data_IF_963217823489
#
_entry.id   IF_963217823489
#
_cell.length_a   1.000
_cell.length_b   1.000
_cell.length_c   1.000
_cell.angle_alpha   90.00
_cell.angle_beta   90.00
_cell.angle_gamma   90.00
#
_symmetry.space_group_name_H-M   'P 1'
#
loop_
_entity.id
_entity.type
_entity.pdbx_description
1 polymer ?
#
# COMPACT_ATOMS: atom_id res chain seq x y z
N UNK A 1 -6.80 5.57 26.51
CA UNK A 1 -6.71 4.14 25.15
C UNK A 1 -5.59 4.29 24.05
N UNK A 2 -4.34 4.12 24.59
CA UNK A 2 -3.32 4.64 23.59
C UNK A 2 -3.76 3.88 22.68
N UNK A 3 -4.03 3.36 21.37
CA UNK A 3 -4.24 2.68 20.09
C UNK A 3 -2.76 2.36 19.87
N UNK A 4 -3.02 0.83 19.39
CA UNK A 4 -1.78 0.07 19.31
C UNK A 4 -1.01 0.24 17.82
N UNK A 5 0.04 0.61 17.92
CA UNK A 5 0.78 1.26 16.49
C UNK A 5 1.83 0.17 15.67
N UNK A 6 1.33 -0.08 14.65
CA UNK A 6 1.89 -1.09 13.60
C UNK A 6 3.07 -1.26 14.36
N UNK A 7 3.82 -2.33 14.48
CA UNK A 7 5.36 -2.59 14.31
C UNK A 7 5.71 -3.73 13.43
N UNK A 8 6.50 -3.31 12.07
CA UNK A 8 6.83 -3.77 11.14
C UNK A 8 6.95 -3.36 9.60
N UNK A 9 7.09 -3.82 8.64
CA UNK A 9 7.26 -3.67 7.48
C UNK A 9 5.81 -3.57 5.91
N UNK A 10 5.92 -2.68 6.05
CA UNK A 10 4.71 -2.42 4.65
C UNK A 10 5.48 -2.69 3.39
N UNK A 11 4.81 -3.59 2.25
CA UNK A 11 4.98 -3.61 0.95
C UNK A 11 4.26 -3.12 0.74
N UNK A 12 4.08 -1.74 -0.52
CA UNK A 12 2.78 -1.63 -1.68
C UNK A 12 3.28 -2.11 -3.39
N UNK A 13 2.46 -2.81 -4.03
CA UNK A 13 2.78 -3.00 -5.39
C UNK A 13 2.00 -2.53 -5.81
N UNK A 14 2.13 -2.09 -7.04
CA UNK A 14 1.24 -1.55 -8.10
C UNK A 14 1.49 -2.31 -9.66
N UNK A 15 0.59 -2.90 -10.23
CA UNK A 15 0.02 -3.99 -11.24
C UNK A 15 -0.61 -2.94 -11.87
N UNK A 16 -0.34 -3.58 -13.56
CA UNK A 16 -1.21 -3.49 -14.50
C UNK A 16 -2.76 -4.28 -13.94
N UNK A 17 -4.27 -4.22 -14.58
CA UNK A 17 -5.36 -4.30 -14.05
C UNK A 17 -5.55 -5.12 -15.71
N UNK A 18 -5.58 -6.10 -15.28
CA UNK A 18 -6.11 -7.34 -16.65
C UNK A 18 -7.83 -7.71 -16.59
N UNK A 19 -8.57 -7.26 -17.60
CA UNK A 19 -9.83 -7.18 -17.43
C UNK A 19 -10.38 -8.81 -17.23
N UNK A 20 -11.31 -8.96 -17.02
CA UNK A 20 -12.07 -10.70 -16.99
C UNK A 20 -11.41 -11.64 -16.65
N UNK A 21 -10.26 -11.51 -15.77
CA UNK A 21 -9.35 -12.35 -15.06
C UNK A 21 -9.84 -12.72 -14.08
N UNK A 22 -9.43 -13.98 -13.18
CA UNK A 22 -9.95 -14.51 -11.95
C UNK A 22 -8.72 -13.92 -10.84
N UNK A 23 -7.51 -13.68 -11.01
CA UNK A 23 -6.83 -12.31 -10.46
C UNK A 23 -6.25 -11.15 -11.61
N UNK A 24 -6.85 -9.92 -11.71
CA UNK A 24 -6.99 -9.02 -12.21
C UNK A 24 -5.51 -8.82 -12.01
N UNK A 25 -4.59 -9.06 -11.73
CA UNK A 25 -3.04 -8.56 -11.30
C UNK A 25 -2.31 -9.28 -12.66
N UNK A 26 -1.89 -7.89 -13.33
CA UNK A 26 -0.98 -7.92 -14.63
C UNK A 26 0.04 -7.81 -14.00
N UNK A 27 1.08 -7.62 -14.97
CA UNK A 27 2.56 -6.90 -14.85
C UNK A 27 2.71 -6.13 -13.46
N UNK A 28 3.78 -6.48 -12.48
CA UNK A 28 4.28 -5.14 -11.46
C UNK A 28 5.05 -4.23 -12.19
N UNK A 29 4.13 -3.01 -11.48
CA UNK A 29 5.00 -1.44 -12.72
C UNK A 29 5.83 -0.64 -11.51
N UNK A 30 5.40 -1.05 -10.25
CA UNK A 30 6.68 -0.50 -9.10
C UNK A 30 6.21 -0.83 -7.79
N UNK A 31 7.20 -0.79 -7.02
CA UNK A 31 6.82 -1.61 -5.53
C UNK A 31 7.56 -0.09 -4.62
N UNK A 32 7.04 -0.48 -3.44
CA UNK A 32 7.20 0.77 -2.23
C UNK A 32 7.15 -0.43 -1.00
N UNK A 33 8.67 -0.02 -0.37
CA UNK A 33 8.49 -0.51 0.82
C UNK A 33 8.57 0.45 2.08
N UNK A 34 8.18 0.14 3.17
CA UNK A 34 8.26 1.20 4.15
C UNK A 34 8.22 0.58 5.62
N UNK A 35 9.50 0.44 6.27
CA UNK A 35 9.08 0.30 7.54
C UNK A 35 8.96 0.92 9.05
N UNK A 36 8.47 0.17 9.74
CA UNK A 36 7.61 1.62 10.98
C UNK A 36 8.21 1.16 11.93
N UNK A 37 9.07 0.05 12.29
CA UNK A 37 9.62 -0.58 13.73
C UNK A 37 10.63 0.52 13.76
N UNK A 38 10.66 1.50 13.46
CA UNK A 38 11.47 2.88 14.18
C UNK A 38 10.89 3.76 14.68
N UNK A 39 10.62 4.11 15.73
CA UNK A 39 9.05 5.00 16.27
C UNK A 39 9.18 6.02 15.87
N UNK A 40 10.46 6.86 15.28
CA UNK A 40 10.17 8.61 14.18
C UNK A 40 9.42 7.89 13.13
N UNK A 41 10.00 6.81 12.56
CA UNK A 41 8.98 6.53 11.35
C UNK A 41 7.74 6.06 11.20
N UNK A 42 7.66 5.89 12.09
CA UNK A 42 6.26 4.87 12.54
C UNK A 42 4.79 6.54 12.87
N UNK A 43 5.58 7.41 13.63
CA UNK A 43 5.27 8.49 14.16
C UNK A 43 4.94 9.52 13.21
N UNK A 44 5.96 9.24 11.78
CA UNK A 44 5.34 9.99 10.48
C UNK A 44 4.12 9.88 9.60
N UNK A 45 3.97 8.19 9.41
CA UNK A 45 3.19 7.93 8.88
C UNK A 45 1.81 7.74 9.40
N UNK A 46 1.72 7.82 10.88
CA UNK A 46 0.71 7.84 11.75
C UNK A 46 0.01 8.80 12.10
N UNK A 47 -1.58 8.84 11.53
CA UNK A 47 -2.66 9.78 11.58
C UNK A 47 -3.13 9.71 12.96
N UNK A 48 -2.50 10.36 13.52
CA UNK A 48 -3.92 10.11 15.26
C UNK A 48 -5.24 10.48 15.16
N UNK A 49 -6.00 11.53 13.83
CA UNK A 49 -7.37 11.68 14.14
C UNK A 49 -7.83 10.49 13.55
N UNK A 50 -7.35 10.30 12.29
CA UNK A 50 -7.96 8.91 11.86
C UNK A 50 -7.87 7.31 12.16
N UNK A 51 -6.80 7.65 12.93
CA UNK A 51 -6.22 6.11 13.41
C UNK A 51 -5.60 5.29 12.34
N UNK A 52 -4.84 5.65 11.75
CA UNK A 52 -4.73 5.17 10.36
C UNK A 52 -3.34 5.57 9.82
N UNK A 53 -2.16 4.42 9.00
CA UNK A 53 -1.50 4.95 8.31
C UNK A 53 -1.37 5.43 6.94
N UNK A 54 -1.03 6.68 6.69
CA UNK A 54 -0.65 7.12 5.28
C UNK A 54 0.49 7.12 4.92
N UNK A 55 0.50 6.57 3.59
CA UNK A 55 1.43 6.79 3.52
C UNK A 55 1.44 7.07 1.73
N UNK A 56 2.52 8.15 1.23
CA UNK A 56 2.76 8.72 -0.29
C UNK A 56 3.40 7.72 -1.49
N UNK A 57 2.79 7.39 -2.10
CA UNK A 57 3.55 6.76 -3.00
C UNK A 57 4.07 7.28 -4.34
N UNK A 58 5.24 7.74 -4.41
CA UNK A 58 5.64 8.34 -5.70
C UNK A 58 5.64 7.49 -6.93
N UNK A 59 5.15 7.88 -7.70
CA UNK A 59 4.95 7.48 -8.76
C UNK A 59 5.59 8.17 -10.12
N UNK A 60 6.51 7.73 -11.09
CA UNK A 60 7.73 8.64 -11.62
C UNK A 60 6.87 8.94 -13.02
N UNK A 61 6.13 7.34 -13.57
CA UNK A 61 5.62 7.42 -15.07
C UNK A 61 4.54 8.26 -15.48
N UNK A 62 4.10 8.61 -16.19
CA UNK A 62 2.91 9.48 -16.89
C UNK A 62 1.75 8.93 -16.71
N UNK A 63 0.57 9.25 -16.01
CA UNK A 63 -0.65 7.80 -15.61
C UNK A 63 -1.34 8.57 -16.63
N UNK A 64 -1.77 7.82 -17.63
CA UNK A 64 -2.87 7.87 -18.39
C UNK A 64 -4.28 8.33 -17.99
N UNK A 65 -5.45 9.27 -17.70
CA UNK A 65 -6.71 8.96 -17.15
C UNK A 65 -7.49 8.51 -17.74
N UNK A 66 -8.19 7.22 -17.04
CA UNK A 66 -9.14 6.68 -16.83
C UNK A 66 -8.66 5.23 -17.09
N UNK A 67 -7.05 4.84 -16.62
CA UNK A 67 -6.57 3.85 -16.98
C UNK A 67 -6.80 3.02 -15.34
N UNK A 68 -7.00 1.87 -15.35
CA UNK A 68 -6.97 0.97 -13.87
C UNK A 68 -5.67 0.07 -13.85
N UNK A 69 -5.37 0.20 -12.34
CA UNK A 69 -4.31 -0.31 -11.72
C UNK A 69 -4.99 -1.26 -10.38
N UNK A 70 -4.32 -2.27 -10.25
CA UNK A 70 -4.46 -3.29 -8.94
C UNK A 70 -3.15 -2.65 -7.81
N UNK A 71 -3.56 -1.83 -7.15
CA UNK A 71 -3.06 -1.58 -5.82
C UNK A 71 -3.00 -2.88 -4.70
N UNK A 72 -1.54 -3.33 -4.51
CA UNK A 72 -1.43 -4.74 -3.11
C UNK A 72 -0.84 -3.68 -2.10
N UNK A 73 -1.22 -3.99 -0.62
CA UNK A 73 -1.08 -3.51 -0.02
C UNK A 73 -0.61 -4.94 1.01
N UNK A 74 0.80 -4.82 1.51
CA UNK A 74 1.15 -6.49 2.31
C UNK A 74 1.50 -5.90 3.66
N UNK A 75 1.54 -6.33 4.92
CA UNK A 75 2.01 -6.14 6.11
C UNK A 75 2.56 -7.30 6.75
N UNK A 76 3.83 -7.08 7.08
CA UNK A 76 4.85 -8.39 7.76
C UNK A 76 5.26 -7.76 9.12
N UNK A 77 5.03 -9.25 10.19
CA UNK A 77 5.80 -8.51 11.21
C UNK A 77 6.20 -9.86 12.06
N UNK A 78 6.99 -9.48 12.85
CA UNK A 78 7.42 -10.75 13.81
C UNK A 78 6.78 -11.32 14.63
N UNK A 79 5.74 -10.11 14.93
CA UNK A 79 4.65 -10.56 16.10
C UNK A 79 3.24 -10.82 15.42
N UNK A 80 2.72 -10.82 14.45
CA UNK A 80 1.90 -11.18 13.80
C UNK A 80 1.65 -11.97 12.56
N UNK A 81 0.54 -12.70 11.91
CA UNK A 81 0.53 -13.11 10.56
C UNK A 81 0.90 -11.97 9.68
N UNK A 82 1.24 -12.02 8.49
CA UNK A 82 1.21 -11.61 7.07
C UNK A 82 -0.20 -11.26 6.92
N UNK A 83 -0.27 -9.75 6.81
CA UNK A 83 -1.61 -9.27 5.97
C UNK A 83 -1.53 -9.15 4.76
N UNK A 84 -2.27 -8.70 3.38
CA UNK A 84 -2.62 -8.41 2.65
C UNK A 84 -3.93 -7.50 2.22
N UNK A 85 -4.02 -6.62 1.72
CA UNK A 85 -5.38 -6.51 1.04
C UNK A 85 -5.13 -5.83 -0.80
N UNK A 86 -5.76 -5.83 -1.47
CA UNK A 86 -5.94 -5.73 -3.07
C UNK A 86 -7.35 -4.45 -3.26
N UNK A 87 -7.15 -3.50 -3.93
CA UNK A 87 -7.95 -3.21 -4.51
C UNK A 87 -7.34 -2.64 -5.99
N UNK A 88 -8.56 -2.05 -6.63
CA UNK A 88 -8.44 -1.73 -8.38
C UNK A 88 -8.51 -0.32 -8.06
N UNK A 89 -7.86 0.76 -8.60
CA UNK A 89 -7.75 2.11 -8.82
C UNK A 89 -7.99 2.68 -10.10
N UNK A 90 -8.78 3.59 -9.99
CA UNK A 90 -8.62 4.04 -11.59
C UNK A 90 -7.93 5.50 -11.53
N UNK A 91 -7.45 6.06 -12.09
CA UNK A 91 -6.16 7.22 -12.58
C UNK A 91 -7.28 8.54 -13.06
N UNK A 92 -6.68 9.37 -12.25
CA UNK A 92 -7.28 11.09 -12.20
C UNK A 92 -8.55 11.11 -11.71
N UNK A 93 -9.34 10.02 -11.10
CA UNK A 93 -10.27 10.07 -9.69
C UNK A 93 -10.15 10.71 -8.52
#
# INVERSE_FOLDING_TARGET
NDPTKAFGDFRFELHEFVPNATDPKGRRLSTWDVSVVDPKTNLLHWDGITRTYQFKLKWVNPVPVGERFVLRAVFSSPHTDRLFDERVLVSGQ
#
